data_IF_342294203192
#
_entry.id   IF_342294203192
#
_cell.length_a   1.000
_cell.length_b   1.000
_cell.length_c   1.000
_cell.angle_alpha   90.00
_cell.angle_beta   90.00
_cell.angle_gamma   90.00
#
_symmetry.space_group_name_H-M   'P 1'
#
loop_
_entity.id
_entity.type
_entity.pdbx_description
1 polymer ?
#
# COMPACT_ATOMS: atom_id res chain seq x y z
N UNK A 1 20.02 14.29 28.61
CA UNK A 1 19.22 13.43 27.86
C UNK A 1 19.28 12.94 26.63
N UNK A 2 19.48 13.85 25.25
CA UNK A 2 19.31 13.53 23.92
C UNK A 2 20.90 13.33 23.61
N UNK A 3 21.50 14.00 24.17
CA UNK A 3 23.31 13.00 23.67
C UNK A 3 23.80 12.24 24.24
N UNK A 4 23.02 11.07 24.93
CA UNK A 4 23.20 9.86 25.23
C UNK A 4 22.59 8.70 24.31
N UNK A 5 21.31 9.11 23.82
CA UNK A 5 20.83 8.34 22.55
C UNK A 5 19.88 9.49 21.47
N UNK A 6 20.57 9.77 20.00
CA UNK A 6 19.97 10.67 19.53
C UNK A 6 18.36 10.44 19.13
N UNK A 7 18.15 8.86 19.00
CA UNK A 7 16.71 8.10 18.93
C UNK A 7 15.86 8.95 19.23
N UNK A 8 15.89 9.24 20.75
CA UNK A 8 15.12 10.28 21.28
C UNK A 8 14.51 11.27 20.99
N UNK A 9 15.39 12.50 20.12
CA UNK A 9 14.52 12.98 18.91
C UNK A 9 13.10 12.34 18.23
N UNK A 10 13.18 10.96 17.27
CA UNK A 10 12.28 10.42 17.17
C UNK A 10 11.56 9.93 18.16
N UNK A 11 11.66 9.37 19.13
CA UNK A 11 10.89 9.52 19.96
C UNK A 11 10.16 10.55 20.81
N UNK A 12 10.46 11.50 20.93
CA UNK A 12 10.15 13.02 21.41
C UNK A 12 8.46 13.31 20.14
N UNK A 13 8.72 13.01 19.18
CA UNK A 13 7.41 13.45 17.80
C UNK A 13 6.64 12.36 18.49
N UNK A 14 7.09 11.14 18.54
CA UNK A 14 6.48 9.92 18.47
C UNK A 14 5.64 9.40 19.61
N UNK A 15 6.14 10.13 21.13
CA UNK A 15 5.09 9.99 21.90
C UNK A 15 4.27 11.78 21.64
N UNK A 16 4.35 12.55 21.52
CA UNK A 16 3.89 13.63 21.07
C UNK A 16 2.60 13.73 20.09
N UNK A 17 2.89 12.43 18.96
CA UNK A 17 1.89 12.10 17.77
C UNK A 17 0.84 11.54 19.27
N UNK A 18 1.15 10.09 19.89
CA UNK A 18 0.76 9.10 20.72
C UNK A 18 -0.39 9.55 22.03
N UNK A 19 0.16 11.04 22.95
CA UNK A 19 -0.05 10.91 24.41
C UNK A 19 -0.58 12.65 24.42
N UNK A 20 0.02 13.68 23.33
CA UNK A 20 0.39 14.87 23.70
C UNK A 20 -1.28 15.36 23.66
N UNK A 21 -1.90 16.60 24.40
CA UNK A 21 -3.15 16.90 23.95
C UNK A 21 -3.10 18.79 23.98
N UNK A 22 -2.36 18.83 22.93
CA UNK A 22 -2.12 20.34 22.76
C UNK A 22 -0.94 20.46 22.19
N UNK A 23 -0.01 21.73 21.57
CA UNK A 23 1.23 21.90 20.58
C UNK A 23 2.39 21.32 21.50
N UNK A 24 3.07 20.59 20.52
CA UNK A 24 4.39 20.46 20.67
C UNK A 24 5.35 21.54 22.11
N UNK A 25 5.98 20.50 22.77
CA UNK A 25 6.62 21.51 24.02
C UNK A 25 7.60 22.29 22.91
N UNK A 26 7.44 23.82 23.45
CA UNK A 26 8.68 24.60 22.86
C UNK A 26 10.15 24.38 23.13
N UNK A 27 10.54 23.54 24.33
CA UNK A 27 11.45 23.57 24.61
C UNK A 27 11.88 22.11 24.22
N UNK A 28 11.90 21.16 24.23
CA UNK A 28 11.87 20.02 23.79
C UNK A 28 12.22 20.12 22.28
N UNK A 29 10.85 21.12 21.46
CA UNK A 29 11.50 21.08 20.33
C UNK A 29 13.07 21.76 19.58
N UNK A 30 13.19 22.81 20.38
CA UNK A 30 14.41 23.43 20.57
C UNK A 30 15.73 22.51 21.01
N UNK A 31 15.35 21.81 21.83
CA UNK A 31 16.59 20.73 22.46
C UNK A 31 16.69 19.77 21.08
N UNK A 32 15.89 19.53 20.39
CA UNK A 32 16.08 18.35 19.22
C UNK A 32 16.52 19.44 18.51
N UNK A 33 15.98 20.43 18.01
CA UNK A 33 17.01 21.34 16.84
C UNK A 33 18.19 21.59 16.72
N UNK A 34 18.51 22.03 18.17
CA UNK A 34 19.73 21.80 18.26
C UNK A 34 20.75 20.57 18.60
N UNK A 35 20.50 19.60 18.27
CA UNK A 35 21.17 18.27 18.15
C UNK A 35 20.83 17.69 17.18
N UNK A 36 19.60 18.01 15.62
CA UNK A 36 18.71 17.43 14.91
C UNK A 36 20.22 16.36 13.96
N UNK A 37 21.43 17.00 13.64
CA UNK A 37 22.42 16.50 13.59
C UNK A 37 22.43 14.96 13.68
N UNK A 38 22.52 14.75 14.91
CA UNK A 38 22.90 13.41 15.71
C UNK A 38 22.24 12.52 15.44
N UNK A 39 20.97 12.67 14.33
CA UNK A 39 20.09 11.69 13.46
C UNK A 39 20.81 10.93 12.93
N UNK A 40 21.75 11.77 12.02
CA UNK A 40 22.80 10.79 10.87
C UNK A 40 24.21 10.04 11.72
N UNK A 41 24.10 9.67 13.16
CA UNK A 41 24.47 8.62 13.26
C UNK A 41 23.65 7.42 13.82
N UNK A 42 22.52 7.26 13.56
CA UNK A 42 21.50 6.42 13.99
C UNK A 42 21.50 5.15 13.16
N UNK A 43 21.17 4.02 13.65
CA UNK A 43 20.98 2.96 12.62
C UNK A 43 19.67 3.00 11.98
N UNK A 44 19.30 2.90 10.65
CA UNK A 44 18.44 2.96 9.98
C UNK A 44 17.30 2.21 10.47
N UNK A 45 17.33 0.84 11.14
CA UNK A 45 16.68 -0.12 11.39
C UNK A 45 15.90 0.69 12.77
N UNK A 46 16.53 1.09 13.39
CA UNK A 46 15.96 1.99 14.56
C UNK A 46 15.19 3.50 14.51
N UNK A 47 15.38 3.71 13.77
CA UNK A 47 14.88 4.79 13.00
C UNK A 47 13.59 4.91 12.11
N UNK A 48 13.36 3.23 11.36
CA UNK A 48 12.53 3.29 10.79
C UNK A 48 11.63 2.81 11.67
N UNK A 49 11.88 2.04 12.82
CA UNK A 49 10.98 1.73 13.99
C UNK A 49 10.60 3.12 14.77
N UNK A 50 11.41 3.33 14.36
CA UNK A 50 10.27 4.74 15.49
C UNK A 50 9.27 5.60 14.60
N UNK A 51 9.78 5.85 13.08
CA UNK A 51 8.62 6.13 12.03
C UNK A 51 7.18 5.96 11.84
N UNK A 52 7.68 4.02 11.87
CA UNK A 52 6.14 2.81 11.81
C UNK A 52 5.42 3.65 12.89
N UNK A 53 5.91 3.32 13.80
CA UNK A 53 4.96 4.04 15.76
C UNK A 53 4.83 5.29 15.17
N UNK A 54 5.39 6.52 14.79
CA UNK A 54 4.97 7.66 14.68
C UNK A 54 3.67 7.47 14.33
N UNK A 55 3.99 6.77 12.44
CA UNK A 55 2.90 7.40 11.70
C UNK A 55 1.76 6.43 12.23
N UNK A 56 1.87 5.12 12.94
CA UNK A 56 0.20 4.26 13.30
C UNK A 56 -0.07 5.50 14.81
N UNK A 57 -0.07 6.29 15.38
CA UNK A 57 -0.37 7.29 15.68
C UNK A 57 -1.59 7.81 15.51
N UNK A 58 -3.08 7.94 16.13
CA UNK A 58 -4.05 8.39 15.38
C UNK A 58 -4.08 9.50 14.31
N UNK A 59 -3.42 10.59 15.12
CA UNK A 59 -3.01 11.73 14.16
C UNK A 59 -1.65 12.28 14.34
N UNK A 60 -0.81 11.79 13.60
CA UNK A 60 0.75 11.85 13.69
C UNK A 60 0.88 13.29 12.87
N UNK A 61 0.02 14.29 12.43
CA UNK A 61 -0.09 15.27 11.48
C UNK A 61 1.05 16.77 12.27
N UNK A 62 0.51 16.87 13.63
CA UNK A 62 1.65 17.95 14.17
C UNK A 62 3.14 17.06 14.63
N UNK A 63 3.14 15.98 14.60
CA UNK A 63 4.59 15.88 14.95
C UNK A 63 4.93 15.72 13.32
N UNK A 64 4.84 15.28 12.51
CA UNK A 64 5.33 15.37 11.18
C UNK A 64 5.77 16.13 10.56
N UNK A 65 4.48 17.75 10.91
CA UNK A 65 5.09 19.09 10.63
C UNK A 65 6.18 19.34 11.73
N UNK A 66 6.33 19.46 13.02
CA UNK A 66 7.51 19.50 13.95
C UNK A 66 8.57 18.89 13.86
N UNK A 67 9.04 18.01 13.00
CA UNK A 67 9.74 17.27 12.26
C UNK A 67 10.39 17.53 11.40
N UNK A 68 9.27 18.48 10.43
CA UNK A 68 9.76 19.46 9.16
C UNK A 68 10.31 20.67 9.65
N UNK A 69 9.75 21.14 10.47
CA UNK A 69 10.69 22.90 11.03
C UNK A 69 12.01 22.57 11.35
N UNK A 70 12.50 21.35 11.79
CA UNK A 70 14.28 21.13 12.77
C UNK A 70 14.87 20.59 11.61
N UNK A 71 14.54 20.16 10.04
CA UNK A 71 14.75 19.49 9.17
C UNK A 71 15.43 17.72 9.25
N UNK A 72 14.34 17.43 10.47
CA UNK A 72 14.46 16.00 11.42
C UNK A 72 14.11 15.25 10.12
N UNK A 73 12.94 15.32 8.48
CA UNK A 73 12.29 14.55 8.22
C UNK A 73 13.40 14.40 7.01
N UNK A 74 13.90 15.49 6.22
CA UNK A 74 15.00 15.64 5.14
C UNK A 74 16.18 14.80 5.86
N UNK A 75 16.80 14.91 7.21
CA UNK A 75 17.66 13.70 7.21
C UNK A 75 17.18 12.61 7.88
N UNK A 76 16.23 12.02 7.98
CA UNK A 76 16.01 10.66 8.32
C UNK A 76 14.99 10.40 7.10
N UNK A 77 14.33 10.58 6.57
CA UNK A 77 13.22 10.21 5.95
C UNK A 77 12.87 10.92 4.73
N UNK A 78 14.04 11.41 3.69
CA UNK A 78 14.50 12.50 2.48
C UNK A 78 12.93 11.74 1.34
N UNK A 79 13.00 10.31 1.39
CA UNK A 79 11.91 9.46 -0.11
C UNK A 79 10.65 10.01 0.38
N UNK A 80 10.27 10.29 1.68
CA UNK A 80 8.47 10.90 2.34
C UNK A 80 8.62 12.07 1.62
N UNK A 81 8.29 12.37 0.78
CA UNK A 81 8.24 14.05 0.18
C UNK A 81 6.95 14.10 -0.15
N UNK A 82 5.52 13.05 -0.34
CA UNK A 82 4.50 13.76 -0.11
C UNK A 82 3.32 13.83 0.51
N UNK A 83 3.64 14.98 1.28
CA UNK A 83 3.02 15.32 2.29
C UNK A 83 1.85 15.68 2.09
N UNK A 84 1.13 16.62 1.09
CA UNK A 84 -0.13 16.26 0.45
C UNK A 84 -1.18 15.19 0.68
N UNK A 85 -0.57 14.02 0.44
CA UNK A 85 -1.65 12.98 0.29
C UNK A 85 -1.18 12.11 1.81
N UNK A 86 -0.28 12.55 2.07
CA UNK A 86 -0.23 11.89 3.48
C UNK A 86 -1.23 12.45 4.54
N UNK A 87 -1.23 14.00 4.42
CA UNK A 87 -2.27 14.85 5.05
C UNK A 87 -3.63 15.05 4.96
N UNK A 88 -3.89 14.57 3.63
CA UNK A 88 -4.94 14.16 3.18
C UNK A 88 -5.97 12.78 4.16
N UNK A 89 -4.83 11.99 3.76
CA UNK A 89 -5.00 10.60 4.24
C UNK A 89 -5.09 10.74 5.76
N UNK A 90 -4.73 11.07 6.44
CA UNK A 90 -5.06 11.15 8.01
C UNK A 90 -5.88 12.29 8.24
N UNK A 91 -6.07 13.38 7.74
CA UNK A 91 -7.47 14.15 8.03
C UNK A 91 -8.90 12.95 7.77
N UNK A 92 -8.51 12.22 6.74
CA UNK A 92 -9.73 11.22 5.95
C UNK A 92 -10.10 10.59 7.07
N UNK A 93 -8.68 10.08 7.95
CA UNK A 93 -9.02 8.66 8.34
C UNK A 93 -9.90 9.43 9.50
N UNK A 94 -9.52 10.33 10.35
CA UNK A 94 -9.68 11.03 11.61
C UNK A 94 -11.49 11.14 11.23
N UNK A 95 -11.50 12.00 10.54
CA UNK A 95 -12.92 12.36 9.96
C UNK A 95 -14.12 11.41 10.23
N UNK A 96 -13.51 10.22 9.22
CA UNK A 96 -14.54 9.42 8.85
C UNK A 96 -14.30 7.71 9.63
N UNK A 97 -13.46 7.62 11.08
CA UNK A 97 -13.16 7.26 11.91
C UNK A 97 -13.07 5.53 11.05
N UNK A 98 -11.79 5.68 10.38
CA UNK A 98 -11.04 4.40 9.46
C UNK A 98 -10.06 4.22 10.18
N UNK A 99 -9.66 2.81 10.13
CA UNK A 99 -8.77 2.28 10.90
C UNK A 99 -7.27 2.39 10.20
N UNK A 100 -6.72 3.31 10.93
CA UNK A 100 -5.28 3.21 10.87
C UNK A 100 -4.00 2.40 10.32
N UNK A 101 -3.60 2.98 9.38
CA UNK A 101 -2.34 1.48 8.92
C UNK A 101 -1.02 2.22 8.76
N UNK A 102 -0.18 2.28 9.60
CA UNK A 102 0.78 2.96 9.41
C UNK A 102 1.73 2.51 7.81
N UNK A 103 2.06 1.61 7.12
CA UNK A 103 2.12 1.21 5.90
C UNK A 103 1.32 2.29 4.95
N UNK A 104 0.42 2.04 4.84
CA UNK A 104 -0.69 2.87 4.05
C UNK A 104 -0.02 4.46 4.07
N UNK A 105 -0.35 4.63 5.01
CA UNK A 105 0.23 6.16 5.30
C UNK A 105 2.24 6.04 4.98
N UNK A 106 2.55 5.57 5.09
CA UNK A 106 4.27 5.58 4.53
C UNK A 106 4.02 5.30 2.93
N UNK A 107 3.19 4.97 2.45
CA UNK A 107 2.96 4.49 1.34
C UNK A 107 2.27 6.03 0.33
N UNK A 108 1.31 6.92 1.52
CA UNK A 108 0.90 8.21 1.43
C UNK A 108 1.95 8.98 1.25
N UNK A 109 2.96 9.34 2.11
CA UNK A 109 4.01 9.99 2.03
C UNK A 109 4.85 9.95 0.93
N UNK A 110 4.94 9.12 0.34
CA UNK A 110 5.98 8.26 -0.95
C UNK A 110 5.64 8.89 -2.04
N UNK A 111 6.34 9.83 -2.91
CA UNK A 111 5.89 10.00 -4.50
C UNK A 111 5.87 9.21 -5.41
N UNK A 112 6.23 8.11 -5.14
CA UNK A 112 6.24 6.60 -6.35
C UNK A 112 6.63 5.39 -6.11
N UNK A 113 6.63 4.33 -6.77
CA UNK A 113 7.15 3.02 -6.72
C UNK A 113 8.86 3.14 -6.52
N UNK A 114 9.54 4.29 -7.60
CA UNK A 114 10.65 4.63 -7.27
C UNK A 114 11.45 5.18 -5.75
N UNK A 115 10.69 5.82 -5.38
CA UNK A 115 11.14 6.29 -4.07
C UNK A 115 10.56 5.30 -3.12
N UNK A 116 9.47 4.26 -2.74
CA UNK A 116 8.98 3.40 -2.13
C UNK A 116 10.39 2.04 -2.12
N UNK A 117 11.12 2.09 -3.37
CA UNK A 117 12.23 1.30 -3.84
C UNK A 117 13.46 1.98 -2.99
N UNK A 118 13.77 2.80 -3.36
CA UNK A 118 14.77 3.91 -2.79
C UNK A 118 14.84 3.82 -0.47
N UNK A 119 13.71 4.18 -0.46
CA UNK A 119 13.26 4.54 1.06
C UNK A 119 13.61 2.92 1.47
N UNK A 120 13.29 2.10 0.81
CA UNK A 120 13.50 0.32 0.91
C UNK A 120 14.78 -0.13 1.46
N UNK A 121 15.80 -0.07 0.25
CA UNK A 121 17.19 0.00 0.23
C UNK A 121 18.01 0.83 1.28
N UNK A 122 17.30 2.52 1.97
CA UNK A 122 17.98 2.96 2.63
C UNK A 122 18.02 2.65 4.43
N UNK A 123 16.57 2.54 4.36
CA UNK A 123 16.00 2.13 5.60
C UNK A 123 16.08 0.26 5.83
N UNK A 124 16.62 -0.46 5.28
CA UNK A 124 16.49 -1.85 5.02
C UNK A 124 15.19 -2.20 5.46
N UNK A 125 13.98 -2.31 5.24
CA UNK A 125 12.97 -2.58 5.45
C UNK A 125 13.19 -3.85 4.32
N UNK A 126 12.06 -5.01 5.28
CA UNK A 126 12.12 -6.35 4.85
C UNK A 126 11.37 -6.33 3.20
N UNK A 127 11.37 -7.98 3.12
CA UNK A 127 10.92 -7.80 1.71
C UNK A 127 9.81 -7.54 1.42
N UNK A 128 8.51 -8.09 2.07
CA UNK A 128 7.38 -7.93 2.82
C UNK A 128 7.11 -6.14 2.19
N UNK A 129 8.23 -5.58 3.40
CA UNK A 129 7.37 -4.43 3.70
C UNK A 129 7.54 -3.39 2.21
N UNK A 130 8.57 -4.00 1.68
CA UNK A 130 9.33 -2.88 0.25
C UNK A 130 8.02 -3.56 -0.77
N UNK A 131 7.64 -4.77 -0.94
CA UNK A 131 6.70 -5.42 -1.90
C UNK A 131 5.34 -4.61 -1.76
N UNK A 132 5.00 -4.79 -0.62
CA UNK A 132 3.76 -3.90 -0.66
C UNK A 132 3.82 -2.55 -0.43
N UNK A 133 4.75 -1.68 -0.25
CA UNK A 133 4.54 -0.18 -0.73
C UNK A 133 5.05 -0.47 -2.32
N UNK A 134 5.50 -0.81 -2.76
CA UNK A 134 5.83 -0.92 -4.43
C UNK A 134 4.29 -1.22 -5.05
N UNK A 135 3.66 -2.42 -4.47
CA UNK A 135 2.01 -2.43 -4.83
C UNK A 135 1.05 -1.60 -4.51
N UNK A 136 1.79 -1.16 -3.42
CA UNK A 136 0.28 0.05 -2.98
C UNK A 136 0.44 1.31 -3.90
N UNK A 137 1.75 1.54 -4.50
CA UNK A 137 2.40 2.92 -5.61
C UNK A 137 1.53 2.37 -6.87
N UNK A 138 1.64 1.09 -7.35
CA UNK A 138 1.39 1.21 -8.92
C UNK A 138 0.24 1.64 -9.65
N UNK A 139 0.75 1.93 -10.52
CA UNK A 139 -0.67 2.40 -11.87
C UNK A 139 -1.19 1.62 -12.72
N UNK A 140 -0.78 0.15 -12.84
CA UNK A 140 -0.78 -0.91 -13.91
C UNK A 140 -2.84 -1.08 -13.70
N UNK A 141 -3.42 -0.59 -12.61
CA UNK A 141 -4.66 -0.63 -12.41
C UNK A 141 -5.14 0.50 -11.60
N UNK A 142 -6.10 1.02 -12.75
CA UNK A 142 -6.59 2.60 -12.07
C UNK A 142 -7.83 2.16 -11.35
N UNK A 143 -7.69 2.84 -9.69
CA UNK A 143 -8.51 2.75 -9.18
C UNK A 143 -9.81 4.12 -8.69
N UNK A 144 -11.13 3.93 -9.16
CA UNK A 144 -11.90 5.32 -9.09
C UNK A 144 -13.06 4.60 -8.01
N UNK A 145 -13.77 5.48 -7.98
CA UNK A 145 -14.81 5.66 -6.66
C UNK A 145 -16.09 4.83 -7.31
N UNK A 146 -16.12 4.48 -8.70
CA UNK A 146 -17.41 3.76 -9.24
C UNK A 146 -17.26 2.89 -9.70
N UNK A 147 -16.03 1.73 -9.55
CA UNK A 147 -16.26 0.83 -10.12
C UNK A 147 -16.98 -0.44 -9.72
N UNK A 148 -17.61 -1.31 -10.65
CA UNK A 148 -18.35 -2.02 -10.84
C UNK A 148 -17.99 -3.24 -9.98
N UNK A 149 -18.73 -4.19 -9.47
CA UNK A 149 -17.84 -5.82 -8.80
C UNK A 149 -17.66 -6.08 -9.57
N UNK A 150 -17.47 -6.59 -10.94
CA UNK A 150 -16.76 -6.94 -11.89
C UNK A 150 -15.21 -6.36 -11.72
N UNK A 151 -15.44 -5.18 -11.70
CA UNK A 151 -14.24 -4.62 -11.93
C UNK A 151 -12.90 -4.44 -10.89
N UNK A 152 -14.18 -4.57 -9.61
CA UNK A 152 -12.84 -4.81 -8.39
C UNK A 152 -13.19 -6.06 -8.09
N UNK A 153 -13.22 -7.01 -8.60
CA UNK A 153 -12.94 -8.97 -8.58
C UNK A 153 -11.59 -8.66 -9.71
N UNK A 154 -11.91 -8.03 -10.49
CA UNK A 154 -10.60 -8.00 -11.69
C UNK A 154 -9.16 -7.11 -11.00
N UNK A 155 -9.48 -6.12 -10.23
CA UNK A 155 -8.75 -5.49 -9.41
C UNK A 155 -8.28 -6.34 -8.52
N UNK A 156 -8.37 -6.97 -7.12
CA UNK A 156 -8.55 -7.32 -6.76
C UNK A 156 -7.35 -8.42 -7.10
N UNK A 157 -7.86 -9.32 -8.06
CA UNK A 157 -7.48 -10.62 -8.63
C UNK A 157 -5.96 -9.96 -9.04
N UNK A 158 -5.84 -9.44 -9.52
CA UNK A 158 -4.43 -8.86 -10.32
C UNK A 158 -3.42 -8.41 -9.24
N UNK A 159 -3.99 -7.35 -8.48
CA UNK A 159 -3.47 -7.14 -7.22
C UNK A 159 -2.93 -7.56 -6.21
N UNK A 160 -4.11 -8.26 -5.69
CA UNK A 160 -3.95 -9.20 -4.35
C UNK A 160 -4.78 -7.78 -3.31
N UNK A 161 -4.93 -8.73 -1.87
CA UNK A 161 -6.74 -7.65 -1.68
C UNK A 161 -5.49 -6.53 -0.58
N UNK A 162 -4.38 -7.09 -0.03
CA UNK A 162 -3.62 -5.68 0.67
C UNK A 162 -3.06 -4.79 -0.41
N UNK A 163 -3.46 -4.97 -1.63
CA UNK A 163 -2.52 -3.89 -2.73
C UNK A 163 -4.04 -3.08 -3.02
N UNK A 164 -5.16 -3.64 -3.43
CA UNK A 164 -5.94 -2.89 -3.54
C UNK A 164 -6.44 -2.47 -2.52
N UNK A 165 -6.46 -2.43 -1.24
CA UNK A 165 -7.08 -1.65 -0.56
C UNK A 165 -6.16 -0.27 -0.06
N UNK A 166 -5.13 -0.81 -0.40
CA UNK A 166 -3.84 0.39 -0.11
C UNK A 166 -3.92 1.21 -1.34
N UNK A 167 -4.19 1.24 -2.32
CA UNK A 167 -4.28 2.10 -3.69
C UNK A 167 -5.74 2.96 -3.66
N UNK A 168 -7.02 1.62 -2.94
CA UNK A 168 -8.22 2.55 -2.71
C UNK A 168 -7.83 3.63 -1.82
N UNK A 169 -6.94 3.62 -0.75
CA UNK A 169 -7.34 4.60 0.26
C UNK A 169 -6.23 5.82 0.18
N UNK A 170 -5.64 5.51 -1.05
CA UNK A 170 -4.34 6.49 -1.28
C UNK A 170 -5.54 7.15 -2.48
N UNK A 171 -5.90 6.52 -3.41
CA UNK A 171 -7.05 7.33 -4.38
C UNK A 171 -7.96 8.27 -3.61
N UNK A 172 -8.57 7.63 -2.45
CA UNK A 172 -9.39 8.26 -1.48
C UNK A 172 -8.98 9.45 -1.29
N UNK A 173 -7.72 9.44 -0.51
CA UNK A 173 -6.97 10.82 0.10
C UNK A 173 -6.93 11.85 -0.84
N UNK A 174 -6.25 11.05 -2.24
CA UNK A 174 -6.00 12.07 -3.24
C UNK A 174 -7.12 12.46 -4.08
N UNK A 175 -8.62 12.05 -3.99
CA UNK A 175 -9.64 12.58 -4.31
C UNK A 175 -10.81 13.49 -3.35
N UNK A 176 -10.26 13.27 -2.23
CA UNK A 176 -10.73 14.27 -1.21
C UNK A 176 -11.91 13.03 -0.33
N UNK A 177 -13.08 13.91 0.64
CA UNK A 177 -13.72 12.98 1.46
C UNK A 177 -15.02 13.46 0.41
N UNK A 178 -15.44 13.45 -0.84
CA UNK A 178 -16.70 12.96 -2.00
C UNK A 178 -16.52 11.61 -2.11
N UNK A 179 -18.04 11.37 -2.39
CA UNK A 179 -18.63 9.99 -2.44
C UNK A 179 -17.90 8.83 -1.14
N UNK A 180 -17.62 9.37 0.06
CA UNK A 180 -17.09 8.53 0.93
C UNK A 180 -17.84 6.76 1.25
N UNK A 181 -18.88 6.84 0.91
CA UNK A 181 -19.90 5.86 0.85
C UNK A 181 -19.56 4.70 -0.54
N UNK A 182 -18.97 5.33 -1.57
CA UNK A 182 -18.72 4.80 -2.57
C UNK A 182 -17.26 3.78 -2.20
N UNK A 183 -16.19 4.96 -1.62
CA UNK A 183 -15.13 4.56 -1.15
C UNK A 183 -15.08 3.47 -0.54
N UNK A 184 -15.84 3.79 0.55
CA UNK A 184 -15.90 2.34 1.64
C UNK A 184 -16.63 1.04 1.62
N UNK A 185 -17.40 1.28 0.03
CA UNK A 185 -17.72 -0.04 -0.47
C UNK A 185 -16.59 -0.80 -0.58
N UNK A 186 -15.90 -0.10 -1.77
CA UNK A 186 -13.94 -0.22 -2.26
C UNK A 186 -13.43 -1.27 -0.99
N UNK A 187 -13.04 -0.24 -0.11
CA UNK A 187 -12.52 -0.75 1.44
C UNK A 187 -13.15 -2.04 1.55
N UNK A 188 -14.59 -2.58 1.80
CA UNK A 188 -15.20 -3.76 2.30
C UNK A 188 -14.89 -4.69 0.99
N UNK A 189 -15.12 -4.38 0.17
CA UNK A 189 -14.85 -5.55 -1.11
C UNK A 189 -13.59 -5.86 -1.18
N UNK A 190 -12.47 -5.40 -0.53
CA UNK A 190 -11.37 -5.89 -1.32
C UNK A 190 -11.20 -6.34 0.46
N UNK A 191 -11.81 -6.40 1.63
CA UNK A 191 -11.77 -7.28 3.33
C UNK A 191 -12.35 -8.34 2.18
N UNK A 192 -13.45 -8.42 2.39
CA UNK A 192 -14.32 -9.52 2.50
C UNK A 192 -14.06 -10.51 0.82
N UNK A 193 -14.15 -10.42 -0.15
CA UNK A 193 -14.04 -10.79 -1.11
C UNK A 193 -12.51 -12.19 -1.45
N UNK A 194 -12.78 -13.00 -1.72
CA UNK A 194 -11.62 -14.24 -1.38
C UNK A 194 -11.46 -14.59 -2.97
N UNK A 195 -10.29 -14.15 -3.86
CA UNK A 195 -9.92 -14.91 -5.14
C UNK A 195 -10.26 -16.04 -5.13
N UNK A 196 -11.41 -16.65 -5.93
CA UNK A 196 -11.07 -17.83 -6.79
C UNK A 196 -9.75 -18.59 -7.06
N UNK A 197 -9.59 -19.36 -6.98
CA UNK A 197 -8.50 -20.08 -7.83
C UNK A 197 -9.07 -20.98 -8.94
N UNK A 198 -8.31 -20.69 -10.15
CA UNK A 198 -8.50 -21.02 -11.41
C UNK A 198 -9.09 -22.78 -11.39
N UNK A 199 -10.36 -23.15 -11.76
CA UNK A 199 -10.47 -24.87 -11.56
C UNK A 199 -9.69 -25.31 -12.90
N UNK A 200 -9.28 -25.50 -14.07
CA UNK A 200 -8.06 -25.52 -14.74
C UNK A 200 -6.45 -25.72 -14.29
N UNK A 201 -6.09 -26.50 -14.81
CA UNK A 201 -4.42 -27.12 -14.99
C UNK A 201 -3.73 -27.36 -15.77
N UNK A 202 -2.47 -27.35 -16.13
CA UNK A 202 -1.97 -27.61 -17.72
C UNK A 202 -2.01 -29.20 -18.09
N UNK A 203 -2.57 -29.55 -16.78
CA UNK A 203 -2.81 -31.38 -17.53
C UNK A 203 -3.94 -31.24 -18.07
N UNK A 204 -5.03 -30.16 -17.65
CA UNK A 204 -6.62 -30.41 -18.18
C UNK A 204 -6.36 -29.30 -19.69
N UNK A 205 -5.09 -29.10 -19.67
CA UNK A 205 -5.09 -28.59 -21.19
C UNK A 205 -4.56 -29.25 -22.35
N UNK A 206 -3.15 -30.52 -21.51
CA UNK A 206 -2.61 -31.32 -22.00
C UNK A 206 -4.19 -32.35 -22.67
N UNK A 207 -4.65 -32.68 -21.62
CA UNK A 207 -5.97 -33.30 -22.02
C UNK A 207 -6.87 -33.13 -22.86
N UNK A 208 -6.87 -31.89 -23.18
CA UNK A 208 -7.44 -31.37 -24.58
C UNK A 208 -7.01 -30.94 -25.66
N UNK A 209 -5.48 -32.15 -26.18
CA UNK A 209 -4.84 -32.55 -26.82
C UNK A 209 -3.87 -31.46 -27.20
N UNK A 210 -3.64 -30.90 -26.90
CA UNK A 210 -2.29 -30.04 -26.53
C UNK A 210 -1.02 -30.65 -26.19
N UNK A 211 0.13 -30.66 -26.91
CA UNK A 211 1.03 -31.47 -26.67
C UNK A 211 1.74 -30.94 -25.35
N UNK A 212 2.53 -31.09 -24.40
CA UNK A 212 3.10 -30.64 -23.82
C UNK A 212 4.13 -29.56 -24.40
N UNK A 213 4.71 -28.25 -23.67
CA UNK A 213 5.53 -27.57 -24.13
C UNK A 213 4.96 -25.59 -23.98
N UNK A 214 5.78 -25.24 -24.22
CA UNK A 214 5.00 -23.54 -24.49
C UNK A 214 3.85 -22.85 -24.72
N UNK A 215 2.99 -23.67 -25.64
CA UNK A 215 2.10 -23.56 -25.92
C UNK A 215 0.88 -23.43 -24.73
N UNK A 216 1.09 -24.26 -23.87
CA UNK A 216 0.10 -24.71 -22.68
C UNK A 216 -0.11 -23.55 -21.98
N UNK A 217 1.11 -23.06 -21.75
CA UNK A 217 1.12 -22.01 -20.62
C UNK A 217 0.87 -20.31 -21.36
N UNK A 218 0.35 -20.81 -22.80
CA UNK A 218 -0.34 -19.45 -23.61
C UNK A 218 -1.64 -19.55 -23.60
N UNK A 219 -2.15 -20.90 -23.76
CA UNK A 219 -3.43 -21.83 -23.57
C UNK A 219 -4.26 -21.16 -22.71
N UNK A 220 -3.54 -21.94 -21.70
CA UNK A 220 -3.54 -21.54 -19.93
C UNK A 220 -4.20 -19.87 -19.85
N UNK A 221 -2.99 -19.10 -19.90
CA UNK A 221 -3.35 -17.43 -19.88
C UNK A 221 -4.29 -17.13 -20.68
N UNK A 222 -4.67 -17.27 -22.05
CA UNK A 222 -5.93 -16.88 -22.53
C UNK A 222 -7.47 -17.30 -22.37
N UNK A 223 -7.34 -18.70 -21.48
CA UNK A 223 -8.43 -19.15 -20.78
C UNK A 223 -8.52 -18.64 -19.67
N UNK A 224 -7.69 -17.99 -18.80
CA UNK A 224 -7.43 -17.13 -17.51
C UNK A 224 -7.83 -15.89 -17.55
N UNK A 225 -7.47 -15.53 -18.55
CA UNK A 225 -7.86 -13.45 -19.07
C UNK A 225 -9.95 -14.05 -19.76
N UNK A 226 -9.97 -14.65 -20.20
CA UNK A 226 -11.04 -14.90 -20.34
C UNK A 226 -12.12 -15.30 -19.33
N UNK A 227 -11.77 -16.07 -18.61
CA UNK A 227 -12.27 -16.23 -16.97
C UNK A 227 -12.65 -15.28 -16.15
N UNK A 228 -11.46 -14.49 -15.99
CA UNK A 228 -11.13 -13.23 -15.56
C UNK A 228 -12.24 -12.28 -16.12
N UNK A 229 -12.80 -12.54 -17.50
CA UNK A 229 -13.70 -11.24 -17.89
C UNK A 229 -14.52 -11.76 -17.28
N UNK A 230 -15.53 -13.31 -17.50
CA UNK A 230 -16.61 -13.63 -17.62
C UNK A 230 -17.01 -13.30 -15.67
N UNK A 231 -16.26 -12.94 -14.65
CA UNK A 231 -16.22 -12.61 -13.57
C UNK A 231 -16.39 -14.02 -12.78
N UNK A 232 -14.98 -14.61 -12.71
CA UNK A 232 -14.55 -16.06 -12.20
C UNK A 232 -15.85 -17.45 -11.94
N UNK A 233 -16.69 -17.60 -13.33
CA UNK A 233 -17.66 -18.64 -13.59
C UNK A 233 -16.74 -19.77 -12.64
N UNK A 234 -17.62 -20.26 -11.50
CA UNK A 234 -17.58 -21.67 -11.12
C UNK A 234 -17.80 -22.98 -11.20
N UNK A 235 -18.53 -23.01 -12.64
CA UNK A 235 -19.02 -24.23 -13.39
C UNK A 235 -17.43 -24.78 -14.55
N UNK A 236 -17.16 -25.96 -13.61
CA UNK A 236 -15.77 -26.16 -14.64
C UNK A 236 -16.25 -26.41 -16.11
N UNK A 237 -17.68 -27.16 -16.27
CA UNK A 237 -17.88 -27.76 -17.62
C UNK A 237 -17.31 -26.36 -18.32
N UNK A 238 -17.77 -25.38 -17.99
CA UNK A 238 -18.41 -23.76 -19.12
C UNK A 238 -16.79 -23.41 -19.51
N UNK A 239 -16.00 -23.44 -18.28
CA UNK A 239 -14.28 -23.27 -18.69
C UNK A 239 -13.58 -24.38 -19.25
N UNK A 240 -13.88 -25.87 -19.37
CA UNK A 240 -13.81 -26.54 -19.93
C UNK A 240 -13.84 -26.46 -21.79
N UNK A 241 -15.11 -26.18 -21.86
CA UNK A 241 -15.31 -25.97 -23.08
C UNK A 241 -15.01 -24.56 -23.55
N UNK A 242 -14.32 -23.11 -23.03
CA UNK A 242 -13.97 -22.61 -23.34
C UNK A 242 -12.06 -22.69 -23.72
N UNK A 243 -11.59 -23.82 -22.37
CA UNK A 243 -10.24 -24.24 -23.00
C UNK A 243 -10.08 -24.66 -24.56
N UNK A 244 -11.57 -25.85 -24.95
CA UNK A 244 -11.50 -26.59 -26.03
C UNK A 244 -10.72 -25.58 -27.02
N UNK A 245 -12.22 -24.55 -27.14
CA UNK A 245 -12.18 -23.58 -28.25
C UNK A 245 -11.15 -22.90 -28.70
N UNK A 246 -10.41 -22.60 -27.38
CA UNK A 246 -8.97 -21.86 -27.62
C UNK A 246 -8.26 -22.78 -28.09
N UNK A 247 -7.97 -23.88 -27.45
CA UNK A 247 -7.00 -25.19 -27.96
C UNK A 247 -7.14 -25.19 -29.34
N UNK A 248 -8.16 -25.63 -29.62
CA UNK A 248 -8.59 -25.43 -31.31
C UNK A 248 -8.36 -23.97 -31.86
N UNK A 249 -8.65 -23.25 -31.67
CA UNK A 249 -8.40 -21.54 -32.55
C UNK A 249 -6.80 -21.37 -32.66
N UNK A 250 -5.83 -22.07 -31.60
CA UNK A 250 -4.63 -21.62 -31.94
C UNK A 250 -3.84 -23.05 -32.32
N UNK A 251 -4.35 -24.25 -32.63
CA UNK A 251 -3.68 -25.01 -33.07
C UNK A 251 -3.02 -24.99 -34.56
#
# INVERSE_FOLDING_TARGET
RIREDYLRILRFFRFNAWYARGPLDPQGLAACADLVAGLDTLSVERVWKEVKKLLAAPDPRAAWEGMKAIEARARALPELSNETRLDALATLEVDLMLSFDPMTRVAAALPDQQSAKALARRLKLSNEERDRLVAALGDDVKITSYMSLREMRRAIYKLGNEAFRDRVMLSWASAGGDKAQAWRALVAHGQMWIPPRMPLTGDDVMGAGVPAGPKVGVILREVEDWWIDADFPDDKLSVIERLKAVAQGMA
#
